data_IF_339270202955
#
_entry.id   IF_339270202955
#
_cell.length_a   1.000
_cell.length_b   1.000
_cell.length_c   1.000
_cell.angle_alpha   90.00
_cell.angle_beta   90.00
_cell.angle_gamma   90.00
#
_symmetry.space_group_name_H-M   'P 1'
#
loop_
_entity.id
_entity.type
_entity.pdbx_description
1 polymer ?
#
# COMPACT_ATOMS: atom_id res chain seq x y z
N UNK A 1 1.58 -28.20 -21.53
CA UNK A 1 3.20 -27.71 -21.76
C UNK A 1 2.74 -26.15 -21.19
N UNK A 2 3.34 -25.87 -20.27
CA UNK A 2 2.77 -24.48 -19.24
C UNK A 2 3.79 -23.65 -19.47
N UNK A 3 3.54 -22.50 -20.56
CA UNK A 3 4.61 -21.76 -21.21
C UNK A 3 5.22 -20.83 -19.25
N UNK A 4 5.95 -21.00 -19.56
CA UNK A 4 7.26 -19.60 -18.31
C UNK A 4 6.42 -18.51 -19.32
N UNK A 5 5.99 -17.98 -18.33
CA UNK A 5 6.29 -16.40 -18.69
C UNK A 5 7.48 -15.59 -19.03
N UNK A 6 7.39 -14.69 -19.90
CA UNK A 6 8.54 -14.45 -20.54
C UNK A 6 9.67 -13.65 -19.34
N UNK A 7 10.27 -13.91 -18.84
CA UNK A 7 11.71 -13.64 -18.13
C UNK A 7 11.72 -12.05 -18.31
N UNK A 8 10.69 -11.19 -17.56
CA UNK A 8 10.94 -9.89 -17.70
C UNK A 8 12.77 -9.55 -17.28
N UNK A 9 13.24 -8.93 -18.11
CA UNK A 9 14.61 -8.55 -17.25
C UNK A 9 14.08 -7.60 -17.06
N UNK A 10 14.71 -7.71 -15.48
CA UNK A 10 14.62 -6.55 -14.72
C UNK A 10 15.90 -5.72 -14.91
N UNK A 11 15.56 -4.00 -15.13
CA UNK A 11 16.43 -3.16 -15.11
C UNK A 11 17.42 -3.13 -14.27
N UNK A 12 18.36 -2.29 -14.02
CA UNK A 12 19.45 -2.47 -12.61
C UNK A 12 18.83 -1.83 -11.34
N UNK A 13 18.11 -1.24 -11.62
CA UNK A 13 17.38 -0.22 -10.96
C UNK A 13 16.13 -1.17 -9.93
N UNK A 14 15.89 -1.81 -10.29
CA UNK A 14 14.57 -3.21 -9.74
C UNK A 14 15.65 -3.97 -9.51
N UNK A 15 16.76 -4.71 -9.77
CA UNK A 15 17.04 -5.42 -9.44
C UNK A 15 17.96 -4.73 -7.99
N UNK A 16 18.52 -3.93 -8.36
CA UNK A 16 19.12 -3.00 -6.53
C UNK A 16 17.90 -2.70 -5.67
N UNK A 17 16.73 -2.59 -5.76
CA UNK A 17 15.18 -2.10 -4.82
C UNK A 17 15.09 -3.88 -4.45
N UNK A 18 14.53 -5.13 -5.45
CA UNK A 18 14.70 -6.27 -4.78
C UNK A 18 15.53 -6.73 -4.33
N UNK A 19 17.15 -6.25 -4.42
CA UNK A 19 18.03 -6.65 -3.68
C UNK A 19 18.19 -6.40 -2.03
N UNK A 20 17.56 -5.19 -2.49
CA UNK A 20 17.80 -4.35 -0.88
C UNK A 20 16.31 -4.87 -0.02
N UNK A 21 15.02 -5.17 -0.49
CA UNK A 21 14.26 -6.39 0.50
C UNK A 21 14.29 -7.17 0.42
N UNK A 22 15.45 -8.19 -0.18
CA UNK A 22 16.23 -9.43 -0.30
C UNK A 22 17.33 -9.71 0.92
N UNK A 23 18.03 -7.92 1.11
CA UNK A 23 19.04 -7.95 2.17
C UNK A 23 18.32 -7.73 3.63
N UNK A 24 17.41 -7.03 3.28
CA UNK A 24 16.69 -6.90 5.16
C UNK A 24 15.56 -8.17 5.06
N UNK A 25 15.45 -9.03 4.46
CA UNK A 25 14.54 -10.18 4.56
C UNK A 25 15.71 -10.94 5.23
N UNK A 26 17.11 -11.12 4.74
CA UNK A 26 18.23 -12.06 5.43
C UNK A 26 18.65 -11.25 6.54
N UNK A 27 18.34 -10.17 6.82
CA UNK A 27 18.78 -8.87 8.05
C UNK A 27 17.84 -10.30 9.15
N UNK A 28 16.73 -10.32 9.03
CA UNK A 28 15.46 -10.90 9.69
C UNK A 28 16.05 -11.90 10.28
N UNK A 29 16.67 -12.91 9.52
CA UNK A 29 17.21 -14.19 9.93
C UNK A 29 18.57 -13.83 11.11
N UNK A 30 19.34 -12.92 11.38
CA UNK A 30 20.37 -12.56 12.34
C UNK A 30 19.52 -11.90 13.29
N UNK A 31 18.32 -11.40 12.91
CA UNK A 31 17.57 -10.84 14.11
C UNK A 31 17.20 -12.08 14.93
N UNK A 32 16.21 -13.02 14.43
CA UNK A 32 15.95 -13.64 14.91
C UNK A 32 16.55 -14.69 15.65
N UNK A 33 18.20 -14.88 15.57
CA UNK A 33 19.04 -15.97 16.19
C UNK A 33 19.02 -15.07 17.14
N UNK A 34 19.70 -14.44 17.46
CA UNK A 34 20.06 -13.21 18.27
C UNK A 34 18.76 -13.31 19.44
N UNK A 35 17.87 -12.97 19.05
CA UNK A 35 16.27 -12.88 20.09
C UNK A 35 16.22 -13.90 20.57
N UNK A 36 16.04 -15.46 20.24
CA UNK A 36 16.00 -16.68 20.55
C UNK A 36 17.18 -17.49 21.66
N UNK A 37 18.51 -16.85 21.35
CA UNK A 37 19.54 -16.72 22.05
C UNK A 37 19.82 -15.77 23.44
N UNK A 38 18.54 -14.71 23.54
CA UNK A 38 18.74 -13.91 24.45
C UNK A 38 17.61 -14.50 25.61
N UNK A 39 16.49 -14.47 24.58
CA UNK A 39 15.17 -15.47 25.54
C UNK A 39 15.25 -16.25 26.23
N UNK A 40 16.13 -17.10 25.28
CA UNK A 40 17.33 -18.55 26.34
C UNK A 40 17.96 -18.38 27.54
N UNK A 41 18.56 -17.20 27.52
CA UNK A 41 19.04 -16.54 28.77
C UNK A 41 18.82 -15.98 29.81
N UNK A 42 17.32 -15.77 29.64
CA UNK A 42 16.64 -15.24 30.68
C UNK A 42 16.13 -15.94 31.42
N UNK A 43 16.24 -16.50 32.57
CA UNK A 43 15.53 -17.70 33.63
C UNK A 43 14.15 -16.94 33.97
N UNK A 44 13.53 -15.85 33.93
CA UNK A 44 12.34 -15.76 34.72
C UNK A 44 11.08 -16.19 33.90
N UNK A 45 10.70 -17.39 34.75
CA UNK A 45 9.44 -18.16 34.21
C UNK A 45 9.28 -18.56 32.85
N UNK A 46 10.48 -19.61 32.82
CA UNK A 46 10.29 -20.55 31.16
C UNK A 46 9.50 -20.41 30.21
N UNK A 47 8.02 -21.01 30.90
CA UNK A 47 6.60 -20.85 30.06
C UNK A 47 6.42 -19.65 29.40
N UNK A 48 6.26 -18.33 29.92
CA UNK A 48 6.04 -17.15 29.68
C UNK A 48 6.92 -16.68 28.78
N UNK A 49 8.72 -16.80 28.88
CA UNK A 49 9.38 -16.92 28.05
C UNK A 49 9.22 -17.48 26.24
N UNK A 50 8.83 -19.09 26.60
CA UNK A 50 8.40 -19.77 25.53
C UNK A 50 7.54 -19.46 24.70
N UNK A 51 6.19 -18.97 25.54
CA UNK A 51 5.37 -18.53 24.71
C UNK A 51 5.64 -17.08 23.91
N UNK A 52 6.66 -16.43 24.25
CA UNK A 52 6.57 -14.99 23.53
C UNK A 52 7.98 -15.60 22.91
N UNK A 53 8.97 -15.95 22.77
CA UNK A 53 9.65 -16.33 21.82
C UNK A 53 9.07 -16.77 20.48
N UNK A 54 8.01 -17.54 20.50
CA UNK A 54 7.17 -18.34 19.48
C UNK A 54 6.42 -17.56 18.71
N UNK A 55 5.49 -16.60 19.40
CA UNK A 55 5.02 -15.34 19.18
C UNK A 55 6.16 -14.30 18.38
N UNK A 56 7.15 -13.97 18.66
CA UNK A 56 7.82 -13.31 18.11
C UNK A 56 8.45 -13.82 16.66
N UNK A 57 8.96 -14.93 17.16
CA UNK A 57 9.44 -15.66 15.49
C UNK A 57 8.22 -15.62 14.51
N UNK A 58 6.97 -15.98 15.01
CA UNK A 58 6.17 -15.96 14.06
C UNK A 58 5.64 -14.17 13.33
N UNK A 59 6.08 -13.32 14.13
CA UNK A 59 6.16 -11.77 13.74
C UNK A 59 7.26 -11.81 12.82
N UNK A 60 8.00 -11.93 13.04
CA UNK A 60 9.43 -12.41 12.67
C UNK A 60 9.46 -12.71 10.83
N UNK A 61 9.29 -14.21 11.17
CA UNK A 61 8.26 -14.92 9.73
C UNK A 61 7.35 -14.30 9.02
N UNK A 62 6.50 -13.47 9.84
CA UNK A 62 5.74 -12.79 8.81
C UNK A 62 6.27 -11.52 7.94
N UNK A 63 6.99 -11.15 8.85
CA UNK A 63 8.08 -9.68 8.20
C UNK A 63 8.53 -10.05 7.08
N UNK A 64 9.75 -11.23 6.95
CA UNK A 64 9.98 -11.92 6.26
C UNK A 64 9.06 -12.20 4.89
N UNK A 65 8.33 -12.97 4.93
CA UNK A 65 7.45 -13.40 4.36
C UNK A 65 6.59 -12.10 3.03
N UNK A 66 6.55 -11.47 3.92
CA UNK A 66 6.09 -10.20 3.39
C UNK A 66 7.32 -9.30 2.19
N UNK A 67 8.29 -9.35 3.42
CA UNK A 67 9.50 -8.68 2.67
C UNK A 67 10.10 -9.65 0.91
N UNK A 68 10.09 -10.82 0.95
CA UNK A 68 10.32 -11.70 -0.07
C UNK A 68 9.28 -11.07 -1.20
N UNK A 69 7.68 -11.72 -0.72
CA UNK A 69 6.76 -10.60 -1.78
C UNK A 69 6.97 -9.66 -2.16
N UNK A 70 7.10 -8.77 -1.54
CA UNK A 70 7.61 -7.20 -1.86
C UNK A 70 8.68 -7.25 -2.94
N UNK A 71 9.72 -8.07 -2.74
CA UNK A 71 10.63 -8.27 -3.57
C UNK A 71 10.25 -9.05 -5.33
N UNK A 72 9.77 -9.94 -4.88
CA UNK A 72 9.20 -10.57 -6.14
C UNK A 72 8.07 -9.88 -7.15
N UNK A 73 7.32 -8.78 -6.02
CA UNK A 73 6.17 -8.11 -6.70
C UNK A 73 7.07 -6.54 -7.40
N UNK A 74 8.58 -6.41 -7.14
CA UNK A 74 9.05 -5.10 -7.66
C UNK A 74 8.84 -4.64 -9.40
N UNK A 75 9.07 -5.85 -10.03
CA UNK A 75 8.58 -5.45 -11.39
C UNK A 75 7.41 -4.92 -11.74
N UNK A 76 6.42 -5.62 -11.09
CA UNK A 76 4.82 -5.31 -11.19
C UNK A 76 4.75 -3.70 -10.81
N UNK A 77 5.77 -2.88 -9.64
CA UNK A 77 5.21 -2.13 -8.85
C UNK A 77 6.50 -1.04 -8.99
N UNK A 78 7.31 -1.12 -10.51
CA UNK A 78 8.36 -0.44 -10.63
C UNK A 78 7.83 0.41 -12.23
N UNK A 79 8.22 1.97 -12.04
CA UNK A 79 7.88 2.73 -13.20
C UNK A 79 9.39 3.12 -14.17
N UNK A 80 9.03 2.15 -15.21
CA UNK A 80 10.70 2.16 -16.32
C UNK A 80 10.97 3.43 -16.73
N UNK A 81 12.40 4.34 -16.68
CA UNK A 81 12.69 5.42 -17.56
C UNK A 81 11.95 5.19 -19.15
N UNK A 82 11.53 6.39 -19.18
CA UNK A 82 11.21 6.85 -20.12
C UNK A 82 10.25 8.20 -20.60
N UNK A 83 9.59 8.17 -21.34
CA UNK A 83 8.62 9.21 -21.73
C UNK A 83 7.23 8.44 -21.14
N UNK A 84 6.42 9.35 -20.74
CA UNK A 84 4.79 8.73 -19.77
C UNK A 84 4.06 9.26 -20.92
N UNK A 85 3.45 8.02 -21.48
CA UNK A 85 2.03 8.00 -22.35
C UNK A 85 0.73 8.40 -21.73
N UNK A 86 -0.38 8.57 -21.99
CA UNK A 86 -1.85 8.63 -21.50
C UNK A 86 -2.27 7.10 -21.53
N UNK A 87 -2.33 6.29 -22.75
CA UNK A 87 -2.29 5.12 -22.82
C UNK A 87 -1.87 4.22 -22.04
N UNK A 88 -0.71 4.70 -21.10
CA UNK A 88 -0.18 3.61 -19.86
C UNK A 88 -0.85 4.04 -18.38
N UNK A 89 -1.92 5.35 -19.03
CA UNK A 89 -2.21 5.83 -17.26
C UNK A 89 -3.32 4.38 -16.17
N UNK A 90 -3.69 3.84 -17.17
CA UNK A 90 -4.38 2.15 -15.87
C UNK A 90 -3.21 1.54 -15.62
N UNK A 91 -2.39 1.21 -16.19
CA UNK A 91 -1.62 0.73 -15.77
C UNK A 91 -0.38 1.60 -14.40
N UNK A 92 -0.23 2.18 -14.68
CA UNK A 92 0.56 3.73 -13.88
C UNK A 92 0.00 3.56 -12.18
N UNK A 93 -1.55 3.89 -12.81
CA UNK A 93 -2.45 3.52 -11.24
C UNK A 93 -2.70 2.31 -10.60
N UNK A 94 -2.57 1.48 -11.42
CA UNK A 94 -2.04 -0.34 -10.67
C UNK A 94 -0.89 -0.51 -10.04
N UNK A 95 0.23 -0.13 -10.50
CA UNK A 95 1.91 0.01 -10.19
C UNK A 95 1.70 1.20 -8.62
N UNK A 96 0.79 2.28 -8.41
CA UNK A 96 0.02 2.94 -7.17
C UNK A 96 -0.52 2.11 -6.22
N UNK A 97 -1.04 1.62 -6.32
CA UNK A 97 -2.28 0.83 -5.61
C UNK A 97 -1.57 -0.92 -5.33
N UNK A 98 -0.59 -1.24 -6.26
CA UNK A 98 0.07 -2.39 -5.64
C UNK A 98 1.05 -1.62 -4.70
N UNK A 99 1.84 -0.97 -4.51
CA UNK A 99 2.86 0.26 -3.87
C UNK A 99 1.90 0.15 -2.15
N UNK A 100 0.67 0.72 -2.61
CA UNK A 100 -0.06 0.97 -1.76
C UNK A 100 -0.59 0.29 -0.72
N UNK A 101 -0.88 -1.30 -1.38
CA UNK A 101 -1.17 -2.10 -0.64
C UNK A 101 -0.02 -2.98 -0.33
N UNK A 102 1.06 -2.95 -0.55
CA UNK A 102 2.61 -3.41 0.40
C UNK A 102 2.44 -2.57 1.35
N UNK A 103 2.59 -1.21 1.59
CA UNK A 103 2.61 0.08 2.69
C UNK A 103 1.78 -0.16 3.67
N UNK A 104 0.36 -0.65 3.25
CA UNK A 104 -0.96 -1.05 4.30
C UNK A 104 -0.70 -2.40 4.89
N UNK A 105 0.30 -3.34 4.25
CA UNK A 105 0.89 -4.41 5.07
C UNK A 105 1.51 -4.52 5.90
N UNK A 106 2.67 -3.73 5.25
CA UNK A 106 3.33 -3.12 6.62
C UNK A 106 3.03 -2.47 7.89
N UNK A 107 2.04 -1.36 7.56
CA UNK A 107 1.40 -0.81 8.94
C UNK A 107 1.33 -1.88 9.59
N UNK A 108 0.42 -2.59 9.05
CA UNK A 108 -0.76 -3.77 9.73
C UNK A 108 0.01 -4.69 10.77
N UNK A 109 1.09 -5.12 10.19
CA UNK A 109 2.39 -6.20 10.77
C UNK A 109 2.63 -4.97 11.70
N UNK A 110 2.99 -3.69 11.60
CA UNK A 110 4.06 -3.00 12.90
C UNK A 110 3.12 -2.27 13.64
N UNK A 111 1.62 -2.47 13.18
CA UNK A 111 1.02 -2.16 14.51
C UNK A 111 0.13 -3.31 15.51
N UNK A 112 0.36 -4.36 14.63
CA UNK A 112 0.11 -6.11 15.22
C UNK A 112 1.28 -6.27 16.30
N UNK A 113 2.28 -6.12 16.07
CA UNK A 113 3.58 -6.02 16.80
C UNK A 113 3.53 -5.16 17.68
N UNK A 114 3.44 -3.99 17.83
CA UNK A 114 3.40 -3.08 18.46
C UNK A 114 2.57 -3.38 19.98
N UNK A 115 1.49 -3.63 19.78
CA UNK A 115 0.37 -4.36 20.26
C UNK A 115 1.04 -5.64 21.14
N UNK A 116 1.28 -6.26 20.52
CA UNK A 116 1.84 -7.40 21.63
C UNK A 116 3.32 -6.91 22.25
N UNK A 117 3.99 -6.16 21.90
CA UNK A 117 5.37 -5.95 22.26
C UNK A 117 4.55 -5.09 23.83
N UNK A 118 3.37 -3.94 23.33
CA UNK A 118 2.90 -3.23 24.35
C UNK A 118 2.11 -3.93 25.76
N UNK A 119 1.58 -5.27 25.24
CA UNK A 119 1.18 -6.27 25.93
C UNK A 119 2.05 -6.91 27.05
N UNK A 120 3.36 -7.33 26.61
CA UNK A 120 4.45 -7.57 27.03
C UNK A 120 4.79 -6.73 27.93
N UNK A 121 5.19 -5.45 27.94
CA UNK A 121 5.50 -4.19 28.43
C UNK A 121 4.86 -4.11 29.73
N UNK A 122 3.65 -4.41 29.69
CA UNK A 122 2.38 -4.16 31.01
C UNK A 122 2.53 -5.55 32.08
N UNK A 123 3.45 -6.59 31.55
CA UNK A 123 3.54 -7.97 32.27
C UNK A 123 5.13 -7.60 32.66
N UNK A 124 5.68 -7.29 32.20
CA UNK A 124 7.79 -7.32 32.62
C UNK A 124 7.97 -5.77 32.03
N UNK A 125 8.07 -5.22 33.01
CA UNK A 125 8.09 -3.59 32.70
C UNK A 125 9.57 -2.93 32.13
N UNK A 126 10.59 -4.04 32.58
CA UNK A 126 11.89 -3.64 32.53
C UNK A 126 12.75 -3.71 31.29
N UNK A 127 11.62 -4.52 30.46
CA UNK A 127 12.66 -4.86 28.64
C UNK A 127 12.47 -4.51 28.30
N UNK A 128 11.71 -3.30 27.58
CA UNK A 128 10.72 -3.31 26.72
C UNK A 128 11.66 -1.92 25.88
N UNK A 129 12.70 -1.54 25.21
CA UNK A 129 13.32 -0.78 24.25
C UNK A 129 12.14 -0.22 23.32
N UNK A 130 12.06 1.09 23.05
CA UNK A 130 11.00 2.10 22.76
C UNK A 130 10.95 1.38 21.10
N UNK A 131 11.84 1.23 20.51
CA UNK A 131 12.24 0.46 19.07
C UNK A 131 12.91 -0.48 18.75
N UNK A 132 12.61 -1.45 18.07
CA UNK A 132 12.73 -2.75 18.24
C UNK A 132 13.72 -2.90 16.52
N UNK A 133 15.16 -3.96 16.64
CA UNK A 133 15.39 -4.21 14.83
C UNK A 133 14.44 -4.41 13.91
N UNK A 134 13.54 -5.16 14.23
CA UNK A 134 12.35 -5.46 13.43
C UNK A 134 11.49 -4.30 12.98
N UNK A 135 11.30 -3.43 13.59
CA UNK A 135 10.29 -2.61 13.70
C UNK A 135 11.39 -1.36 12.59
N UNK A 136 12.43 -1.28 12.83
CA UNK A 136 14.04 -0.62 11.96
C UNK A 136 13.58 -0.82 10.75
N UNK A 137 13.56 -2.40 10.34
CA UNK A 137 13.77 -3.24 9.20
C UNK A 137 12.49 -2.82 8.74
N UNK A 138 11.01 -2.64 9.33
CA UNK A 138 10.06 -2.63 8.57
C UNK A 138 9.79 -0.96 8.28
N UNK A 139 10.17 -0.48 9.14
CA UNK A 139 10.86 1.57 8.83
C UNK A 139 11.42 1.65 7.31
N UNK A 140 12.77 0.63 7.32
CA UNK A 140 13.34 0.37 5.86
C UNK A 140 12.93 0.27 4.66
N UNK A 141 12.28 -0.66 5.24
CA UNK A 141 11.05 -1.33 3.68
C UNK A 141 10.47 -0.37 3.12
N UNK A 142 9.29 0.17 3.96
CA UNK A 142 8.40 1.22 3.41
C UNK A 142 9.41 2.37 3.11
N UNK A 143 10.26 3.11 3.84
CA UNK A 143 10.64 4.03 3.10
C UNK A 143 11.35 3.73 1.36
N UNK A 144 11.88 2.10 1.46
CA UNK A 144 12.01 1.71 -0.48
C UNK A 144 11.30 2.04 -1.12
N UNK A 145 9.65 1.32 -0.42
CA UNK A 145 8.73 1.20 -1.10
C UNK A 145 8.21 2.65 -1.46
N UNK A 146 8.72 3.97 -1.20
CA UNK A 146 7.83 5.20 -1.05
C UNK A 146 9.17 5.62 -1.95
N UNK A 147 10.32 5.40 -2.20
CA UNK A 147 11.17 6.62 -2.70
C UNK A 147 12.15 6.02 -3.87
N UNK A 148 12.16 4.37 -3.99
CA UNK A 148 13.08 4.06 -5.33
C UNK A 148 12.18 3.39 -6.55
N UNK A 149 11.08 3.18 -6.52
CA UNK A 149 10.25 2.19 -7.31
C UNK A 149 10.38 3.60 -8.79
N UNK A 150 10.62 4.62 -8.81
CA UNK A 150 10.13 5.16 -10.16
C UNK A 150 11.66 5.73 -10.49
N UNK A 151 11.96 5.68 -12.01
CA UNK A 151 13.13 5.95 -12.87
C UNK A 151 13.08 7.26 -13.50
N UNK A 152 11.76 8.11 -13.42
CA UNK A 152 11.64 9.04 -14.76
C UNK A 152 12.34 10.16 -14.09
N UNK A 153 11.87 11.29 -14.80
CA UNK A 153 12.78 12.62 -14.91
C UNK A 153 11.29 13.26 -13.59
N UNK A 154 11.78 14.58 -13.46
CA UNK A 154 11.06 15.34 -12.77
C UNK A 154 9.65 15.60 -13.60
N UNK A 155 10.11 15.90 -14.82
CA UNK A 155 9.09 16.78 -15.43
C UNK A 155 7.96 14.89 -16.18
N UNK A 156 8.37 14.01 -16.24
CA UNK A 156 7.93 12.55 -16.55
C UNK A 156 7.57 11.83 -14.87
N UNK A 157 7.54 12.40 -13.99
CA UNK A 157 7.19 12.31 -12.39
C UNK A 157 5.78 13.05 -12.83
N UNK A 158 5.97 14.38 -12.78
CA UNK A 158 4.65 15.39 -13.14
C UNK A 158 3.45 14.84 -13.69
N UNK A 159 3.71 14.35 -15.04
CA UNK A 159 3.08 13.54 -16.16
C UNK A 159 2.15 12.70 -15.42
N UNK A 160 3.35 11.73 -15.27
CA UNK A 160 2.83 10.76 -14.54
C UNK A 160 1.85 10.90 -13.00
N UNK A 161 2.27 11.76 -12.28
CA UNK A 161 1.29 12.08 -11.14
C UNK A 161 0.07 12.66 -11.96
N UNK A 162 -0.12 13.50 -12.59
CA UNK A 162 -1.51 14.18 -13.79
C UNK A 162 -2.14 13.00 -14.00
N UNK A 163 -1.37 12.03 -14.90
CA UNK A 163 -2.32 10.77 -14.96
C UNK A 163 -2.88 9.71 -14.18
N UNK A 164 -2.25 9.92 -13.31
CA UNK A 164 -2.98 8.70 -11.61
C UNK A 164 -3.97 9.86 -11.65
N UNK A 165 -3.84 10.76 -11.23
CA UNK A 165 -5.03 11.71 -10.30
C UNK A 165 -6.37 11.46 -11.98
N UNK A 166 -6.36 12.12 -13.09
CA UNK A 166 -7.39 11.41 -14.00
C UNK A 166 -8.19 10.30 -13.92
N UNK A 167 -7.19 9.35 -13.79
CA UNK A 167 -7.65 7.88 -13.69
C UNK A 167 -8.04 7.54 -12.27
N UNK A 168 -7.82 8.11 -11.00
CA UNK A 168 -8.13 8.29 -9.57
C UNK A 168 -9.92 8.82 -9.59
N UNK A 169 -9.55 10.07 -10.58
CA UNK A 169 -11.29 10.87 -10.98
C UNK A 169 -12.32 9.38 -11.46
N UNK A 170 -11.82 9.53 -12.89
CA UNK A 170 -12.46 7.87 -13.33
C UNK A 170 -13.16 6.63 -12.53
N UNK A 171 -12.06 6.28 -11.58
CA UNK A 171 -12.26 5.24 -11.01
C UNK A 171 -13.16 5.49 -9.80
N UNK A 172 -13.10 6.81 -9.58
CA UNK A 172 -14.04 7.38 -8.26
C UNK A 172 -16.00 7.54 -8.62
N UNK A 173 -15.58 8.21 -10.06
CA UNK A 173 -16.90 8.17 -10.52
C UNK A 173 -17.84 6.51 -11.12
N UNK A 174 -17.25 5.75 -11.25
CA UNK A 174 -17.21 4.22 -11.80
C UNK A 174 -17.58 3.99 -10.49
N UNK A 175 -16.89 3.98 -8.81
CA UNK A 175 -17.29 3.79 -7.74
C UNK A 175 -18.55 4.39 -7.05
N UNK A 176 -18.88 5.81 -7.51
CA UNK A 176 -20.24 6.34 -7.18
C UNK A 176 -21.41 5.85 -7.70
N UNK A 177 -20.74 5.36 -9.21
CA UNK A 177 -22.18 5.07 -10.44
C UNK A 177 -22.52 3.90 -9.65
N UNK A 178 -21.81 2.81 -9.24
CA UNK A 178 -21.65 2.04 -8.67
C UNK A 178 -22.74 1.65 -7.56
N UNK A 179 -22.78 2.87 -6.51
CA UNK A 179 -23.12 3.06 -4.97
C UNK A 179 -24.25 3.63 -5.35
N UNK A 180 -24.51 4.73 -6.58
CA UNK A 180 -26.16 5.59 -7.03
C UNK A 180 -27.12 4.46 -7.76
N UNK A 181 -26.39 3.07 -8.39
CA UNK A 181 -27.14 2.33 -8.91
C UNK A 181 -27.43 0.97 -7.83
N UNK A 182 -26.54 1.01 -7.04
CA UNK A 182 -27.12 -0.35 -5.61
C UNK A 182 -28.49 0.48 -5.42
N UNK A 183 -29.03 1.07 -4.59
CA UNK A 183 -30.26 1.28 -3.82
C UNK A 183 -31.22 1.68 -5.14
N UNK A 184 -31.00 2.17 -6.18
CA UNK A 184 -31.86 2.06 -7.15
C UNK A 184 -32.54 0.85 -8.16
N UNK A 185 -31.67 -0.04 -7.91
CA UNK A 185 -32.39 -1.72 -7.85
C UNK A 185 -33.19 -1.48 -6.97
N UNK A 186 -32.62 -1.82 -6.00
CA UNK A 186 -33.60 -2.28 -4.47
C UNK A 186 -35.05 -1.59 -4.87
N UNK A 187 -35.40 -0.28 -5.02
CA UNK A 187 -36.22 0.26 -5.42
C UNK A 187 -37.24 0.20 -6.73
N UNK A 188 -36.41 -0.50 -7.72
CA UNK A 188 -37.06 -0.75 -8.92
C UNK A 188 -37.75 -2.45 -8.44
N UNK A 189 -36.90 -3.03 -8.06
CA UNK A 189 -37.24 -4.50 -7.48
C UNK A 189 -38.55 -4.43 -6.43
N UNK A 190 -38.41 -3.43 -5.23
CA UNK A 190 -39.90 -3.36 -4.76
C UNK A 190 -40.71 -2.27 -5.42
N UNK A 191 -40.31 -1.69 -7.20
CA UNK A 191 -41.88 -1.09 -7.62
C UNK A 191 -42.30 -1.97 -8.47
N UNK A 192 -41.50 -3.00 -8.71
CA UNK A 192 -42.19 -4.39 -9.64
C UNK A 192 -42.75 -5.38 -8.63
N UNK A 193 -42.56 -5.48 -7.31
CA UNK A 193 -43.18 -5.86 -6.77
C UNK A 193 -44.70 -5.46 -6.53
N UNK A 194 -44.84 -3.95 -6.33
CA UNK A 194 -46.26 -3.71 -6.02
C UNK A 194 -47.08 -3.81 -7.30
N UNK A 195 -46.84 -4.24 -8.64
CA UNK A 195 -47.27 -3.96 -9.59
C UNK A 195 -47.84 -5.22 -9.82
N UNK A 196 -47.48 -6.29 -9.41
CA UNK A 196 -47.93 -7.74 -9.74
C UNK A 196 -48.20 -8.82 -8.49
N UNK A 197 -49.15 -8.11 -7.57
CA UNK A 197 -49.95 -8.64 -6.45
C UNK A 197 -50.13 -9.95 -6.17
N UNK A 198 -50.34 -10.80 -7.43
CA UNK A 198 -51.37 -12.02 -7.18
C UNK A 198 -49.73 -12.96 -7.67
N UNK A 199 -48.61 -12.92 -8.22
CA UNK A 199 -48.09 -13.87 -8.26
C UNK A 199 -47.04 -13.90 -6.94
N UNK A 200 -47.01 -12.68 -5.79
CA UNK A 200 -46.07 -12.25 -4.50
C UNK A 200 -46.10 -13.39 -3.68
N UNK A 201 -47.25 -14.34 -3.40
CA UNK A 201 -46.57 -15.06 -2.33
C UNK A 201 -45.87 -16.66 -2.93
N UNK A 202 -45.51 -16.94 -3.66
CA UNK A 202 -44.30 -17.85 -4.13
C UNK A 202 -43.41 -17.01 -4.36
N UNK A 203 -43.58 -15.89 -5.28
CA UNK A 203 -41.77 -14.81 -5.28
C UNK A 203 -41.46 -14.51 -4.16
N UNK A 204 -42.38 -14.40 -3.13
CA UNK A 204 -41.65 -13.66 -1.80
C UNK A 204 -40.65 -14.10 -1.21
N UNK A 205 -40.17 -15.45 -1.59
CA UNK A 205 -39.16 -16.31 -1.33
C UNK A 205 -38.01 -16.10 -1.82
N UNK A 206 -37.92 -16.04 -3.24
CA UNK A 206 -37.35 -15.91 -4.05
C UNK A 206 -36.64 -14.32 -3.75
N UNK A 207 -37.74 -13.05 -3.76
CA UNK A 207 -37.42 -11.86 -3.16
C UNK A 207 -36.53 -11.85 -1.99
N UNK A 208 -37.01 -12.49 -0.94
CA UNK A 208 -36.08 -12.25 0.65
C UNK A 208 -35.14 -12.70 0.42
N UNK A 209 -34.15 -13.69 -0.64
CA UNK A 209 -33.14 -14.39 -1.18
C UNK A 209 -32.44 -13.58 -1.84
N UNK A 210 -33.38 -12.68 -2.74
CA UNK A 210 -32.63 -11.51 -3.75
C UNK A 210 -32.27 -10.24 -2.80
N UNK A 211 -33.17 -9.96 -1.70
CA UNK A 211 -33.15 -8.81 -1.24
C UNK A 211 -31.74 -9.13 -0.11
N UNK A 212 -32.32 -10.19 0.41
CA UNK A 212 -30.59 -10.90 1.64
C UNK A 212 -29.33 -10.97 0.98
N UNK A 213 -29.43 -11.24 -0.74
CA UNK A 213 -28.45 -11.84 -1.36
C UNK A 213 -27.75 -10.21 -1.50
N UNK A 214 -28.86 -8.74 -1.90
CA UNK A 214 -28.18 -7.81 -1.91
C UNK A 214 -27.78 -7.16 -0.91
N UNK A 215 -28.45 -7.14 0.42
CA UNK A 215 -28.04 -6.64 1.80
C UNK A 215 -26.40 -7.36 1.92
N UNK A 216 -26.24 -8.98 1.99
CA UNK A 216 -25.06 -9.75 2.21
C UNK A 216 -24.05 -9.03 1.23
N UNK A 217 -24.19 -9.20 -0.04
CA UNK A 217 -23.16 -8.47 -1.31
C UNK A 217 -22.99 -6.78 -0.60
N UNK A 218 -23.73 -6.30 -0.25
CA UNK A 218 -23.42 -4.78 0.32
C UNK A 218 -22.64 -5.00 1.61
N UNK A 219 -23.46 -5.53 2.47
CA UNK A 219 -22.35 -6.03 3.71
C UNK A 219 -20.68 -6.43 3.37
N UNK A 220 -20.68 -7.53 2.14
CA UNK A 220 -19.40 -7.81 2.14
C UNK A 220 -18.29 -6.92 1.13
N UNK A 221 -19.51 -6.47 -0.29
CA UNK A 221 -18.47 -4.95 -0.35
C UNK A 221 -18.06 -3.69 -0.36
N UNK A 222 -19.07 -3.76 1.38
CA UNK A 222 -18.83 -2.11 1.28
C UNK A 222 -17.39 -1.93 2.50
N UNK A 223 -16.64 -2.88 3.36
CA UNK A 223 -15.19 -2.80 3.89
C UNK A 223 -14.73 -2.69 2.73
N UNK A 224 -14.43 -3.53 1.58
CA UNK A 224 -13.45 -3.46 0.41
C UNK A 224 -13.75 -2.44 -0.48
N UNK A 225 -14.97 -1.77 -0.51
CA UNK A 225 -14.92 -0.29 -1.09
C UNK A 225 -14.53 0.72 -0.44
N UNK A 226 -14.63 0.87 0.72
CA UNK A 226 -13.99 1.70 1.54
C UNK A 226 -12.71 1.87 1.77
N UNK A 227 -12.18 0.25 1.90
CA UNK A 227 -10.27 0.16 2.17
C UNK A 227 -10.05 0.79 0.25
N UNK A 228 -10.38 0.56 -0.81
CA UNK A 228 -10.07 1.06 -2.05
C UNK A 228 -10.40 2.62 -2.55
N UNK A 229 -11.31 3.08 -1.70
CA UNK A 229 -11.51 4.72 -1.61
C UNK A 229 -10.46 5.10 -0.75
N UNK A 230 -10.33 4.64 0.70
CA UNK A 230 -9.33 5.08 1.24
C UNK A 230 -7.59 4.76 0.51
N UNK A 231 -7.15 3.66 -0.23
CA UNK A 231 -6.11 3.72 -0.79
C UNK A 231 -5.88 4.75 -2.00
N UNK A 232 -7.33 5.16 -2.56
CA UNK A 232 -7.16 5.91 -3.77
C UNK A 232 -7.14 7.43 -3.40
N UNK A 233 -7.31 7.65 -2.09
CA UNK A 233 -7.27 8.91 -1.32
C UNK A 233 -5.71 9.46 -1.02
N UNK A 234 -4.96 7.99 -0.42
CA UNK A 234 -4.01 8.23 -0.11
C UNK A 234 -2.74 8.57 -1.28
N UNK A 235 -2.98 7.55 -2.59
CA UNK A 235 -2.34 7.88 -3.56
C UNK A 235 -2.99 9.12 -4.19
N UNK A 236 -3.63 9.71 -4.27
CA UNK A 236 -4.10 11.34 -4.90
C UNK A 236 -3.21 12.35 -3.89
N UNK A 237 -3.49 12.12 -2.85
CA UNK A 237 -2.50 12.54 -1.41
C UNK A 237 -1.14 13.12 -1.72
N UNK A 238 -0.93 11.95 -2.23
CA UNK A 238 1.20 12.07 -3.03
C UNK A 238 1.42 12.56 -4.10
N UNK A 239 0.53 12.37 -4.77
CA UNK A 239 0.29 12.67 -6.29
C UNK A 239 0.00 14.72 -6.01
N UNK A 240 -1.04 15.27 -5.42
CA UNK A 240 -0.98 16.36 -5.28
C UNK A 240 0.20 17.35 -4.27
N UNK A 241 1.08 16.45 -3.49
CA UNK A 241 2.22 17.12 -2.68
C UNK A 241 3.43 17.31 -4.17
N UNK A 242 3.19 15.99 -4.57
CA UNK A 242 4.54 15.66 -5.56
C UNK A 242 4.42 17.15 -6.69
N UNK A 243 3.01 17.46 -6.90
CA UNK A 243 2.87 18.20 -8.02
C UNK A 243 3.21 19.88 -7.16
N UNK A 244 2.73 19.77 -6.33
CA UNK A 244 2.99 20.94 -5.69
C UNK A 244 4.93 21.44 -5.29
N UNK A 245 5.31 20.08 -4.87
CA UNK A 245 6.76 20.70 -4.75
C UNK A 245 7.51 20.83 -6.05
N UNK A 246 6.66 20.08 -7.32
CA UNK A 246 7.56 20.24 -8.67
C UNK A 246 7.42 22.26 -9.30
N UNK A 247 6.30 22.01 -8.64
CA UNK A 247 5.63 23.91 -8.98
C UNK A 247 6.22 24.79 -8.42
N UNK A 248 6.83 24.29 -6.55
CA UNK A 248 7.31 24.99 -6.34
C UNK A 248 8.76 25.26 -6.73
N UNK A 249 9.77 23.97 -6.86
CA UNK A 249 10.84 24.15 -7.88
C UNK A 249 10.53 25.01 -9.09
N UNK A 250 9.72 24.77 -10.00
CA UNK A 250 9.92 25.08 -11.27
C UNK A 250 9.58 27.24 -10.87
N UNK A 251 9.03 27.74 -10.14
CA UNK A 251 8.56 28.74 -9.80
C UNK A 251 9.60 29.02 -9.02
N UNK A 252 10.90 28.93 -8.05
CA UNK A 252 11.84 29.17 -7.77
C UNK A 252 13.42 28.99 -8.93
N UNK A 253 13.48 28.39 -9.61
CA UNK A 253 14.02 28.34 -11.00
C UNK A 253 13.68 29.89 -11.88
N UNK A 254 12.45 29.52 -11.78
CA UNK A 254 12.09 31.14 -12.65
C UNK A 254 12.66 32.10 -11.85
N UNK A 255 12.12 32.14 -10.17
CA UNK A 255 12.73 33.60 -9.63
C UNK A 255 14.20 33.78 -9.81
N UNK A 256 15.23 32.47 -9.85
CA UNK A 256 16.30 32.93 -10.02
C UNK A 256 16.88 33.14 -11.30
N UNK A 257 16.07 32.66 -12.06
CA UNK A 257 16.56 33.35 -13.99
C UNK A 257 16.05 34.66 -13.97
N UNK A 258 15.26 35.15 -13.12
CA UNK A 258 14.97 36.57 -13.40
C UNK A 258 15.49 37.54 -12.36
N UNK A 259 16.51 37.23 -11.21
CA UNK A 259 17.22 37.74 -10.89
C UNK A 259 17.93 38.60 -11.84
N UNK A 260 18.31 39.75 -11.73
CA UNK A 260 19.49 40.33 -12.71
C UNK A 260 20.56 39.90 -12.14
N UNK A 261 21.40 38.98 -12.98
CA UNK A 261 22.81 38.92 -13.19
C UNK A 261 23.76 40.34 -12.92
N UNK A 262 24.15 40.21 -11.30
CA UNK A 262 24.83 41.20 -10.80
C UNK A 262 26.29 40.79 -11.12
N UNK A 263 26.52 41.03 -12.59
CA UNK A 263 27.96 40.66 -12.84
C UNK A 263 28.57 42.33 -12.38
N UNK A 264 30.01 41.87 -12.13
CA UNK A 264 30.64 43.28 -11.74
C UNK A 264 30.31 43.62 -10.09
N UNK A 265 31.01 43.30 -9.32
CA UNK A 265 32.08 44.08 -8.42
C UNK A 265 32.85 42.93 -7.89
N UNK A 266 34.38 43.35 -8.28
CA UNK A 266 35.32 43.20 -7.60
C UNK A 266 37.06 43.44 -8.72
N UNK A 267 36.89 44.45 -9.10
CA UNK A 267 38.24 44.49 -9.67
C UNK A 267 38.67 46.42 -9.45
N UNK A 268 39.06 46.88 -8.49
CA UNK A 268 39.96 47.65 -8.23
C UNK A 268 39.57 48.27 -6.88
#
# INVERSE_FOLDING_TARGET
MTERPPSVSLDGRQRLVQGSFLHLSSELDGISQFRVAEDNSLRCAKHICDSQAERDKKYIVGLKTKLTTIADDVPSMSTQRGDVYWSESDRLLDEELLRESHTDDLLRWRSEYRANRDSIANIVPDHCEITTPEEEVCRQAQDLLCTHLSDLSHDDEYQRAELILDQIQKRRMALLAQFAMSPLQSVRAVTMLTCFGIVALLNAIMVSVELGHFAFEYAINTPDILKQKRRLNVIQARCRTLLAEVQAMRNGTEFMEKLPMYTHYTQD
#
